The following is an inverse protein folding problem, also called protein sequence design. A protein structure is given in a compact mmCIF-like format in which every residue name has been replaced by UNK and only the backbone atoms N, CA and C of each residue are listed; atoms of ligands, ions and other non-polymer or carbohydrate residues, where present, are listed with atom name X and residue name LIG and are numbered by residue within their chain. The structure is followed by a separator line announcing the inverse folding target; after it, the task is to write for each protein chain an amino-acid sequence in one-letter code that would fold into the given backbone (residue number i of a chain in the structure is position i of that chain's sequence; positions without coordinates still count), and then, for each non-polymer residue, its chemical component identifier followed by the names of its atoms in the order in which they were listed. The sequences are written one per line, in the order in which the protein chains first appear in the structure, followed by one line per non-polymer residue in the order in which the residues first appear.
data_IF_876481257030
#
_entry.id   IF_876481257030
#
_cell.length_a   1.000
_cell.length_b   1.000
_cell.length_c   1.000
_cell.angle_alpha   90.00
_cell.angle_beta   90.00
_cell.angle_gamma   90.00
#
_symmetry.space_group_name_H-M   'P 1'
#
loop_
_entity.id
_entity.type
_entity.pdbx_description
1 polymer ?
#
# COMPACT_ATOMS: atom_id res chain seq x y z
N UNK A 1 -48.04 3.67 54.98
CA UNK A 1 -46.84 3.75 55.44
C UNK A 1 -46.09 3.17 54.07
N UNK A 2 -44.86 4.51 54.30
CA UNK A 2 -44.33 4.73 52.95
C UNK A 2 -42.44 3.27 53.56
N UNK A 3 -41.98 2.88 52.44
CA UNK A 3 -40.96 1.87 52.64
C UNK A 3 -40.09 2.21 51.17
N UNK A 4 -39.32 2.85 51.28
CA UNK A 4 -38.22 3.68 50.05
C UNK A 4 -37.80 2.60 49.39
N UNK A 5 -37.45 2.23 47.88
CA UNK A 5 -36.51 1.90 47.18
C UNK A 5 -34.88 2.34 46.86
N UNK A 6 -34.78 1.16 47.39
CA UNK A 6 -32.73 1.42 47.54
C UNK A 6 -32.11 0.74 45.95
N UNK A 7 -31.56 2.43 45.81
CA UNK A 7 -30.82 2.63 44.30
C UNK A 7 -29.58 2.10 44.90
N UNK A 8 -29.49 0.75 44.39
CA UNK A 8 -27.84 0.18 44.02
C UNK A 8 -26.97 0.87 43.16
N UNK A 9 -25.99 1.70 43.84
CA UNK A 9 -24.82 2.34 43.09
C UNK A 9 -23.96 0.82 42.43
N UNK A 10 -23.91 1.05 41.30
CA UNK A 10 -22.77 0.31 40.39
C UNK A 10 -21.46 0.82 40.49
N UNK A 11 -20.36 0.14 41.12
CA UNK A 11 -19.24 0.75 41.67
C UNK A 11 -18.14 0.91 40.11
N UNK A 12 -17.52 1.96 39.72
CA UNK A 12 -17.04 1.86 38.93
C UNK A 12 -15.90 0.70 38.76
N UNK A 13 -15.30 0.29 37.39
CA UNK A 13 -14.50 -0.70 37.39
C UNK A 13 -12.80 -0.16 37.42
N UNK A 14 -12.27 -0.67 37.68
CA UNK A 14 -10.82 0.01 38.05
C UNK A 14 -10.12 0.41 37.25
N UNK A 15 -9.37 1.16 36.93
CA UNK A 15 -8.54 2.39 36.02
C UNK A 15 -7.19 1.56 35.71
N UNK A 16 -7.61 0.31 34.64
CA UNK A 16 -6.09 0.04 34.83
C UNK A 16 -6.43 -0.32 33.02
N UNK A 17 -6.25 0.57 32.52
CA UNK A 17 -5.29 0.22 30.65
C UNK A 17 -5.33 1.69 30.35
N UNK A 18 -4.75 2.59 30.74
CA UNK A 18 -3.92 3.80 30.22
C UNK A 18 -2.75 3.87 30.63
N UNK A 19 -1.82 2.76 30.09
CA UNK A 19 -0.52 3.10 30.03
C UNK A 19 -0.11 2.48 28.89
N UNK A 20 -0.16 3.74 28.05
CA UNK A 20 0.74 3.62 26.76
C UNK A 20 1.69 4.28 27.07
N UNK A 21 3.30 3.45 27.55
CA UNK A 21 4.43 3.95 27.45
C UNK A 21 4.61 4.78 26.09
N UNK A 22 4.41 6.40 26.64
CA UNK A 22 5.02 7.03 25.65
C UNK A 22 6.61 6.82 25.74
N UNK A 23 7.62 6.41 24.38
CA UNK A 23 8.97 6.07 24.19
C UNK A 23 9.34 7.62 24.05
N UNK A 24 9.51 8.22 24.77
CA UNK A 24 10.11 9.24 24.31
C UNK A 24 11.55 9.16 23.51
N UNK A 25 11.37 8.88 22.11
CA UNK A 25 12.14 9.28 20.85
C UNK A 25 13.33 10.29 21.31
N UNK A 26 14.22 10.08 21.72
CA UNK A 26 15.35 11.66 21.95
C UNK A 26 15.16 12.17 21.00
N UNK A 27 15.17 13.20 20.12
CA UNK A 27 14.77 14.40 19.20
C UNK A 27 16.23 14.88 18.85
N UNK A 28 17.25 13.95 18.46
CA UNK A 28 18.90 14.33 17.79
C UNK A 28 19.09 14.30 16.47
N UNK A 29 17.90 12.95 15.70
CA UNK A 29 17.82 12.92 14.39
C UNK A 29 17.20 13.56 13.72
N UNK A 30 17.11 14.35 12.81
CA UNK A 30 16.10 15.07 12.31
C UNK A 30 15.70 14.65 11.09
N UNK A 31 15.58 13.04 11.00
CA UNK A 31 14.28 12.67 9.62
C UNK A 31 13.29 13.30 10.16
N UNK A 32 13.16 13.85 8.76
CA UNK A 32 11.52 14.84 9.08
C UNK A 32 10.79 13.74 9.19
N UNK A 33 9.79 13.74 10.46
CA UNK A 33 8.89 13.02 10.31
C UNK A 33 7.56 13.41 9.45
N UNK A 34 7.54 12.31 8.36
CA UNK A 34 6.33 12.65 7.55
C UNK A 34 5.46 13.06 8.16
N UNK A 35 4.83 14.69 7.61
CA UNK A 35 3.82 15.49 7.89
C UNK A 35 2.37 14.72 8.04
N UNK A 36 1.77 13.42 8.70
CA UNK A 36 0.71 12.88 8.27
C UNK A 36 -0.53 13.33 7.42
N UNK A 37 -0.85 15.26 8.06
CA UNK A 37 -1.89 15.93 8.08
C UNK A 37 -1.51 16.41 6.78
N UNK A 38 -0.46 16.44 6.15
CA UNK A 38 0.01 16.75 4.19
C UNK A 38 -0.30 15.46 3.98
N UNK A 39 0.09 14.53 4.10
CA UNK A 39 0.01 12.81 3.61
C UNK A 39 -2.04 12.92 3.19
N UNK A 40 -2.50 13.02 4.55
CA UNK A 40 -3.99 12.54 4.39
C UNK A 40 -5.00 13.22 2.47
N UNK A 41 -4.35 14.79 2.98
CA UNK A 41 -4.85 16.05 2.06
C UNK A 41 -3.71 15.40 0.94
N UNK A 42 -2.80 15.34 0.29
CA UNK A 42 -2.33 14.54 -0.97
C UNK A 42 -3.34 13.51 -1.22
N UNK A 43 -3.47 12.22 -0.42
CA UNK A 43 -3.65 10.98 -0.44
C UNK A 43 -5.09 11.28 -0.60
N UNK A 44 -6.23 12.40 -0.50
CA UNK A 44 -7.51 12.36 -0.66
C UNK A 44 -7.68 13.33 -2.11
N UNK A 45 -6.28 14.55 -2.69
CA UNK A 45 -6.15 14.49 -3.79
C UNK A 45 -5.71 13.73 -4.77
N UNK A 46 -5.23 12.94 -4.48
CA UNK A 46 -4.96 11.84 -5.72
C UNK A 46 -6.19 11.02 -5.66
N UNK A 47 -6.70 10.83 -5.07
CA UNK A 47 -8.12 9.39 -4.20
C UNK A 47 -8.88 10.47 -5.52
N UNK A 48 -9.23 11.70 -5.69
CA UNK A 48 -10.11 12.23 -6.49
C UNK A 48 -9.26 12.55 -8.30
N UNK A 49 -7.92 12.80 -8.42
CA UNK A 49 -7.48 13.19 -9.47
C UNK A 49 -6.78 11.78 -10.34
N UNK A 50 -6.56 10.95 -9.70
CA UNK A 50 -5.47 10.19 -9.74
C UNK A 50 -6.63 8.56 -10.08
N UNK A 51 -7.83 8.43 -10.31
CA UNK A 51 -8.09 7.14 -10.80
C UNK A 51 -8.03 6.52 -11.69
N UNK A 52 -7.75 7.48 -13.18
CA UNK A 52 -7.56 6.50 -14.30
C UNK A 52 -5.74 6.21 -14.28
N UNK A 53 -5.11 6.73 -13.30
CA UNK A 53 -3.69 6.25 -12.92
C UNK A 53 -3.85 4.65 -12.25
N UNK A 54 -4.80 4.94 -10.93
CA UNK A 54 -4.88 3.59 -10.55
C UNK A 54 -5.64 2.68 -11.46
N UNK A 55 -6.48 2.58 -12.07
CA UNK A 55 -7.12 1.85 -13.03
C UNK A 55 -5.72 1.36 -13.74
N UNK A 56 -5.16 2.43 -13.90
CA UNK A 56 -3.66 2.00 -15.16
C UNK A 56 -2.76 0.98 -14.10
N UNK A 57 -2.74 0.97 -13.25
CA UNK A 57 -1.83 0.57 -12.10
C UNK A 57 -2.84 -1.21 -12.10
N UNK A 58 -3.77 -1.05 -11.38
CA UNK A 58 -4.49 -2.05 -11.23
C UNK A 58 -4.57 -3.10 -12.80
N UNK A 59 -4.82 -2.67 -13.73
CA UNK A 59 -5.09 -3.53 -14.97
C UNK A 59 -4.05 -3.95 -15.35
N UNK A 60 -2.51 -3.64 -15.11
CA UNK A 60 -1.49 -4.73 -15.02
C UNK A 60 -1.51 -6.13 -14.20
N UNK A 61 -2.42 -5.91 -12.90
CA UNK A 61 -2.68 -7.25 -12.22
C UNK A 61 -3.80 -7.80 -12.10
N UNK A 62 -4.53 -6.77 -12.64
CA UNK A 62 -6.17 -7.88 -12.79
C UNK A 62 -6.45 -8.92 -13.27
N UNK A 63 -5.85 -9.49 -14.01
CA UNK A 63 -5.99 -11.27 -14.63
C UNK A 63 -5.60 -12.40 -13.42
N UNK A 64 -4.53 -11.71 -12.74
CA UNK A 64 -4.36 -12.95 -11.80
C UNK A 64 -4.51 -12.39 -10.47
N UNK A 65 -5.88 -11.52 -10.25
CA UNK A 65 -6.31 -11.03 -9.05
C UNK A 65 -7.56 -12.30 -9.10
N UNK A 66 -6.83 -13.27 -7.48
CA UNK A 66 -8.45 -13.99 -7.19
C UNK A 66 -9.95 -13.26 -6.24
N UNK A 67 -10.17 -14.35 -5.28
CA UNK A 67 -11.27 -14.20 -5.13
C UNK A 67 -11.49 -13.26 -3.53
N UNK A 68 -10.57 -14.01 -3.11
CA UNK A 68 -10.29 -13.27 -1.70
C UNK A 68 -9.11 -12.82 -1.19
N UNK A 69 -8.80 -11.08 -1.74
CA UNK A 69 -7.87 -10.84 -1.73
C UNK A 69 -7.51 -9.66 -0.10
N UNK A 70 -6.14 -9.87 0.13
CA UNK A 70 -5.31 -8.79 0.94
C UNK A 70 -5.20 -8.07 0.30
N UNK A 71 -5.45 -6.39 0.28
CA UNK A 71 -4.44 -5.05 0.01
C UNK A 71 -3.82 -4.68 1.30
N UNK A 72 -2.46 -5.09 1.25
CA UNK A 72 -1.27 -5.08 2.27
C UNK A 72 -0.93 -3.16 2.12
N UNK A 73 -0.86 -2.40 2.95
CA UNK A 73 -0.31 -1.31 3.09
C UNK A 73 -1.21 -0.37 1.73
N UNK A 74 -2.55 -0.68 2.10
CA UNK A 74 -3.70 -0.51 1.57
C UNK A 74 -4.13 1.19 1.51
N UNK A 75 -3.35 1.74 2.12
CA UNK A 75 -3.69 3.68 2.59
C UNK A 75 -5.03 3.55 2.61
N UNK A 76 -5.90 4.70 2.06
CA UNK A 76 -7.22 5.12 1.86
C UNK A 76 -8.09 4.33 1.32
N UNK A 77 -7.23 3.20 0.31
CA UNK A 77 -8.12 2.11 -0.21
C UNK A 77 -8.51 2.83 -1.98
N UNK A 78 -7.40 3.09 -2.07
CA UNK A 78 -7.24 3.29 -3.60
C UNK A 78 -7.35 2.56 -4.92
N UNK A 79 -7.09 0.97 -4.04
CA UNK A 79 -7.84 -0.15 -5.17
C UNK A 79 -9.30 -0.31 -5.08
N UNK A 80 -9.79 -0.35 -3.92
CA UNK A 80 -11.26 -0.90 -3.13
C UNK A 80 -12.20 -0.46 -4.18
N UNK A 81 -12.17 0.27 -4.74
CA UNK A 81 -13.62 -0.16 -6.20
C UNK A 81 -13.16 -0.68 -6.91
N UNK A 82 -11.81 -1.25 -7.32
CA UNK A 82 -11.51 -2.36 -8.35
C UNK A 82 -11.73 -3.99 -7.82
N UNK A 83 -12.08 -4.02 -6.62
CA UNK A 83 -11.91 -5.10 -5.87
C UNK A 83 -13.46 -5.49 -5.34
N UNK A 84 -14.13 -4.75 -5.72
CA UNK A 84 -15.38 -4.69 -4.64
C UNK A 84 -16.29 -6.05 -5.13
N UNK A 85 -16.02 -6.39 -6.52
CA UNK A 85 -17.07 -7.70 -6.89
C UNK A 85 -15.88 -8.62 -6.34
N UNK A 86 -15.45 -8.85 -5.62
CA UNK A 86 -14.49 -9.97 -4.91
C UNK A 86 -15.33 -10.36 -3.72
N UNK A 87 -15.01 -12.29 -3.10
CA UNK A 87 -16.12 -12.38 -1.79
C UNK A 87 -15.11 -11.92 -0.82
N UNK A 88 -14.07 -11.67 -0.65
CA UNK A 88 -13.44 -10.42 0.16
C UNK A 88 -12.60 -9.80 -0.49
N UNK A 89 -12.51 -8.56 0.36
CA UNK A 89 -11.56 -7.10 0.36
C UNK A 89 -10.96 -7.23 1.77
N UNK A 90 -9.88 -7.54 2.01
CA UNK A 90 -9.29 -7.32 2.97
C UNK A 90 -8.01 -6.21 3.33
N UNK A 91 -8.19 -5.06 3.43
CA UNK A 91 -7.81 -3.91 3.68
C UNK A 91 -6.64 -3.58 4.46
N UNK A 92 -5.38 -3.69 4.51
CA UNK A 92 -4.51 -3.76 6.05
C UNK A 92 -3.65 -2.50 5.63
N UNK A 93 -3.93 -2.06 6.98
CA UNK A 93 -2.62 -0.46 6.92
C UNK A 93 -2.08 -0.30 8.53
N UNK A 94 -1.28 0.38 8.86
CA UNK A 94 -0.55 0.38 10.25
C UNK A 94 -1.40 1.76 10.73
N UNK A 95 -2.02 2.66 9.61
CA UNK A 95 -2.15 3.82 9.93
C UNK A 95 -3.72 3.78 10.44
N UNK A 96 -4.08 4.12 11.64
CA UNK A 96 -5.63 3.95 12.26
C UNK A 96 -6.67 4.64 11.37
N UNK A 97 -6.09 6.02 10.89
CA UNK A 97 -7.24 6.90 10.45
C UNK A 97 -7.08 6.79 8.77
N UNK A 98 -6.31 5.90 8.21
CA UNK A 98 -6.47 5.10 6.77
C UNK A 98 -7.60 4.43 6.76
N UNK A 99 -7.69 3.43 8.18
CA UNK A 99 -8.57 2.43 8.04
C UNK A 99 -9.61 2.56 8.11
N UNK A 100 -9.88 4.02 9.43
CA UNK A 100 -11.61 4.70 9.50
C UNK A 100 -11.89 4.90 7.86
N UNK A 101 -11.28 6.24 7.38
CA UNK A 101 -11.65 6.45 6.27
C UNK A 101 -12.32 5.56 5.58
N UNK A 102 -11.33 4.57 4.87
CA UNK A 102 -11.97 3.41 3.95
C UNK A 102 -13.02 2.57 4.85
N UNK A 103 -12.93 2.46 5.97
CA UNK A 103 -14.24 1.46 6.31
C UNK A 103 -15.60 2.54 6.51
N UNK A 104 -15.49 3.91 6.47
CA UNK A 104 -16.37 4.93 6.25
C UNK A 104 -16.89 5.01 4.93
N UNK A 105 -15.82 4.99 4.15
CA UNK A 105 -16.37 4.72 2.54
C UNK A 105 -17.11 4.11 1.71
N UNK A 106 -16.83 2.50 2.59
CA UNK A 106 -16.98 1.48 2.32
C UNK A 106 -18.10 0.78 3.19
N UNK A 107 -18.51 1.51 4.16
CA UNK A 107 -19.44 1.34 4.97
C UNK A 107 -20.66 0.27 4.96
N UNK A 108 -20.92 0.38 3.62
CA UNK A 108 -22.37 -0.76 2.46
C UNK A 108 -21.60 -2.08 1.79
N UNK A 109 -20.34 -2.34 2.29
CA UNK A 109 -19.76 -3.24 1.23
C UNK A 109 -20.09 -4.39 2.22
N UNK A 110 -20.48 -5.15 2.15
CA UNK A 110 -20.17 -6.41 3.35
C UNK A 110 -19.39 -7.38 3.20
N UNK A 111 -18.36 -7.26 2.09
CA UNK A 111 -17.38 -7.92 1.53
C UNK A 111 -15.76 -7.10 1.80
N UNK A 112 -16.40 -5.96 2.43
CA UNK A 112 -14.90 -4.87 2.71
C UNK A 112 -14.38 -5.05 4.09
N UNK A 113 -13.84 -5.34 4.58
CA UNK A 113 -13.08 -5.48 5.68
C UNK A 113 -12.00 -4.97 5.87
N UNK A 114 -11.40 -4.26 6.69
CA UNK A 114 -9.82 -3.67 7.39
C UNK A 114 -9.14 -4.46 8.67
N UNK A 115 -8.15 -4.60 8.66
CA UNK A 115 -7.21 -4.86 9.96
C UNK A 115 -6.43 -3.34 10.18
N UNK A 116 -6.18 -3.70 11.34
CA UNK A 116 -4.44 -2.60 12.01
C UNK A 116 -3.67 -3.65 12.20
N UNK A 117 -2.48 -3.85 11.28
CA UNK A 117 -1.47 -5.07 11.54
C UNK A 117 -0.35 -4.19 10.78
N UNK A 118 0.84 -4.79 11.12
CA UNK A 118 2.19 -4.41 10.68
C UNK A 118 2.58 -5.68 9.84
N UNK A 119 3.17 -5.47 8.33
CA UNK A 119 3.30 -6.68 8.14
C UNK A 119 5.11 -7.31 8.20
N UNK A 120 5.58 -6.55 8.92
CA UNK A 120 6.73 -7.02 9.64
C UNK A 120 6.51 -7.74 10.93
N UNK A 121 5.11 -8.29 11.58
CA UNK A 121 5.00 -8.65 12.62
C UNK A 121 4.78 -10.12 12.34
N UNK A 122 5.40 -11.05 13.32
CA UNK A 122 5.78 -12.53 13.14
C UNK A 122 3.90 -13.37 13.19
N UNK A 123 3.41 -12.45 13.40
CA UNK A 123 1.66 -12.97 13.70
C UNK A 123 1.19 -12.37 12.13
N UNK A 124 2.10 -11.51 11.26
CA UNK A 124 1.05 -11.26 9.63
C UNK A 124 0.71 -12.26 9.44
N UNK A 125 1.54 -13.46 9.12
CA UNK A 125 1.00 -14.85 8.19
C UNK A 125 -0.37 -15.18 8.76
N UNK A 126 -0.71 -15.46 9.97
CA UNK A 126 -1.86 -16.03 10.22
C UNK A 126 -3.06 -14.96 10.61
N UNK A 127 -2.93 -14.04 10.31
CA UNK A 127 -3.92 -12.84 10.00
C UNK A 127 -4.68 -13.33 8.68
N UNK A 128 -4.05 -13.33 7.55
CA UNK A 128 -4.43 -13.31 6.52
C UNK A 128 -4.89 -14.96 6.24
N UNK A 129 -3.69 -16.29 7.13
CA UNK A 129 -4.17 -17.09 6.71
C UNK A 129 -6.11 -17.95 6.89
N UNK A 130 -6.32 -16.98 8.47
CA UNK A 130 -7.48 -17.22 9.33
C UNK A 130 -8.43 -16.48 8.04
N UNK A 131 -8.02 -15.84 7.50
CA UNK A 131 -9.51 -15.17 6.37
C UNK A 131 -9.09 -15.80 5.10
N UNK A 132 -8.13 -17.30 4.80
CA UNK A 132 -8.51 -17.88 3.54
C UNK A 132 -8.18 -16.80 2.71
N UNK A 133 -7.01 -15.82 2.67
CA UNK A 133 -6.84 -15.04 1.38
C UNK A 133 -5.88 -15.93 0.35
N UNK A 134 -6.20 -15.71 -0.90
CA UNK A 134 -5.93 -16.43 -2.39
C UNK A 134 -4.63 -15.39 -2.83
N UNK A 135 -4.70 -13.69 -2.83
CA UNK A 135 -3.99 -13.03 -3.66
C UNK A 135 -3.86 -12.02 -2.47
N UNK A 136 -2.49 -11.45 -2.19
CA UNK A 136 -2.27 -10.49 -2.23
C UNK A 136 -1.71 -9.33 -2.83
N UNK A 137 -2.14 -8.31 -2.78
CA UNK A 137 -2.06 -6.75 -3.38
C UNK A 137 -1.10 -6.17 -2.52
N UNK A 138 -0.17 -5.76 -2.90
CA UNK A 138 0.54 -4.57 -2.15
C UNK A 138 1.55 -3.37 -3.42
N UNK A 139 1.16 -2.33 -2.93
CA UNK A 139 0.83 -1.27 -4.06
C UNK A 139 1.65 -0.10 -3.33
N UNK A 140 3.07 0.22 -3.79
CA UNK A 140 3.58 0.90 -2.79
C UNK A 140 3.76 1.44 -1.29
N UNK A 141 4.11 -0.25 -0.83
CA UNK A 141 4.57 -0.59 0.37
C UNK A 141 6.07 -0.75 0.48
N UNK A 142 6.89 -1.91 0.03
CA UNK A 142 8.07 -2.38 0.43
C UNK A 142 9.16 -1.13 0.31
N UNK A 143 9.31 -0.04 -0.28
CA UNK A 143 9.79 1.00 -0.69
C UNK A 143 10.02 1.74 1.01
N UNK A 144 8.91 1.77 2.02
CA UNK A 144 9.10 2.32 2.80
C UNK A 144 9.14 1.61 4.11
N UNK A 145 9.46 0.16 3.50
CA UNK A 145 9.99 -0.41 4.42
C UNK A 145 11.50 -0.79 4.69
N UNK A 146 12.19 -0.31 6.11
CA UNK A 146 13.70 -0.70 6.50
C UNK A 146 14.05 -2.21 5.97
N UNK A 147 13.44 -3.24 6.09
CA UNK A 147 13.56 -4.75 6.41
C UNK A 147 12.19 -5.16 5.44
N UNK A 148 12.45 -4.91 4.01
CA UNK A 148 11.61 -4.96 3.23
C UNK A 148 11.87 -6.88 2.60
N UNK A 149 12.88 -7.68 3.12
CA UNK A 149 13.19 -8.96 2.67
C UNK A 149 11.98 -9.13 4.61
N UNK A 150 12.03 -9.22 5.02
CA UNK A 150 11.20 -9.84 6.41
C UNK A 150 9.56 -9.14 5.95
N UNK A 151 9.37 -8.58 5.25
CA UNK A 151 7.70 -8.08 4.54
C UNK A 151 7.63 -9.43 3.55
N UNK A 152 8.62 -9.26 2.56
CA UNK A 152 8.48 -10.38 1.72
C UNK A 152 8.44 -11.55 2.26
N UNK A 153 9.19 -12.18 3.35
CA UNK A 153 8.94 -13.69 3.85
C UNK A 153 7.49 -13.59 4.59
N UNK A 154 7.10 -12.67 4.89
CA UNK A 154 5.49 -12.69 5.80
C UNK A 154 4.52 -12.25 4.72
N UNK A 155 4.46 -11.77 3.97
CA UNK A 155 4.16 -11.67 2.13
C UNK A 155 3.66 -13.31 2.10
N UNK A 156 4.61 -13.72 1.72
CA UNK A 156 4.75 -15.28 1.04
C UNK A 156 4.19 -16.28 1.86
N UNK A 157 4.54 -16.15 3.06
CA UNK A 157 3.94 -17.00 4.15
C UNK A 157 2.53 -17.27 4.11
N UNK A 158 2.11 -15.83 3.78
CA UNK A 158 0.73 -15.90 4.26
C UNK A 158 -0.37 -16.29 3.41
N UNK A 159 0.38 -16.76 2.10
CA UNK A 159 -0.32 -17.23 0.79
C UNK A 159 -0.70 -18.56 0.57
N UNK A 160 -1.23 -19.52 0.58
CA UNK A 160 -1.90 -20.59 0.09
C UNK A 160 -0.57 -21.44 -0.92
N UNK A 161 -0.50 -22.71 -1.01
CA UNK A 161 -0.20 -23.43 -2.79
C UNK A 161 -0.78 -21.99 -3.70
N UNK A 162 -0.08 -21.74 -4.62
CA UNK A 162 -0.67 -21.25 -6.10
C UNK A 162 -1.49 -19.76 -5.85
N UNK A 163 -1.28 -19.44 -4.23
CA UNK A 163 -1.54 -18.36 -4.09
C UNK A 163 -0.50 -16.73 -4.59
N UNK A 164 -1.34 -15.96 -5.03
CA UNK A 164 -0.62 -14.88 -5.88
C UNK A 164 -0.30 -13.68 -5.15
N UNK A 165 1.08 -13.28 -5.32
CA UNK A 165 1.29 -11.58 -4.82
C UNK A 165 1.62 -10.75 -5.72
N UNK A 166 1.03 -10.39 -5.72
CA UNK A 166 1.05 -8.75 -6.76
C UNK A 166 1.48 -7.20 -6.13
N UNK A 167 2.44 -7.06 -7.05
CA UNK A 167 3.54 -5.85 -6.07
C UNK A 167 3.75 -5.08 -7.62
N UNK A 168 3.57 -3.72 -7.25
CA UNK A 168 4.12 -2.70 -7.57
C UNK A 168 4.84 -1.63 -6.56
N UNK A 169 6.22 -1.90 -7.30
CA UNK A 169 6.94 -0.91 -6.29
C UNK A 169 7.76 0.66 -7.12
N UNK A 170 8.35 1.53 -6.79
CA UNK A 170 9.04 2.44 -7.22
C UNK A 170 10.58 1.96 -7.69
N UNK A 171 10.77 2.40 -8.91
CA UNK A 171 11.75 1.58 -10.01
C UNK A 171 12.83 2.35 -10.44
N UNK A 172 13.54 2.19 -11.13
CA UNK A 172 14.97 3.09 -11.56
C UNK A 172 15.85 4.10 -10.59
N UNK A 173 16.42 3.21 -9.79
CA UNK A 173 17.07 4.19 -8.09
C UNK A 173 17.72 5.19 -9.29
N UNK A 174 18.41 5.12 -10.46
CA UNK A 174 19.48 6.14 -10.28
C UNK A 174 17.94 7.45 -11.08
N UNK A 175 17.04 7.59 -10.58
CA UNK A 175 16.39 8.51 -10.53
C UNK A 175 15.62 8.79 -8.91
N UNK A 176 15.88 8.34 -8.00
CA UNK A 176 15.99 8.37 -6.33
C UNK A 176 16.57 9.96 -6.21
N UNK A 177 15.57 10.53 -5.56
CA UNK A 177 16.11 11.75 -5.39
C UNK A 177 15.45 12.69 -4.62
N UNK A 178 14.68 13.87 -4.30
CA UNK A 178 14.52 14.91 -3.13
C UNK A 178 12.52 14.35 -2.97
N UNK A 179 12.25 13.56 -4.12
CA UNK A 179 10.56 13.32 -4.07
C UNK A 179 10.66 11.81 -3.43
N UNK A 180 11.57 11.05 -3.47
CA UNK A 180 11.27 9.75 -2.69
C UNK A 180 12.10 10.18 -1.35
N UNK A 181 12.81 10.68 -0.97
CA UNK A 181 12.74 11.90 0.43
C UNK A 181 11.84 11.93 1.58
N UNK A 182 11.21 12.37 0.60
CA UNK A 182 10.06 13.46 0.84
C UNK A 182 8.91 12.64 1.16
N UNK A 183 8.47 11.36 0.61
CA UNK A 183 7.57 10.10 0.29
C UNK A 183 8.33 9.05 1.55
N UNK A 184 9.31 8.98 2.27
CA UNK A 184 9.73 8.25 2.84
C UNK A 184 10.56 7.47 2.30
N UNK A 185 10.70 7.04 1.15
CA UNK A 185 11.31 5.84 0.57
C UNK A 185 12.42 5.71 0.75
N UNK A 186 12.87 4.07 1.52
CA UNK A 186 14.46 3.86 1.61
C UNK A 186 14.81 3.33 0.23
N UNK A 187 14.37 2.98 -0.77
CA UNK A 187 14.58 2.80 -2.18
C UNK A 187 14.21 2.84 -2.86
N UNK A 188 14.59 2.48 -4.08
CA UNK A 188 14.24 1.68 -5.60
C UNK A 188 14.56 0.77 -6.32
N UNK A 189 13.69 0.09 -6.94
CA UNK A 189 13.92 -1.21 -7.02
C UNK A 189 15.01 -1.13 -9.25
N UNK A 190 15.13 -2.53 -9.14
CA UNK A 190 15.53 -2.98 -10.14
C UNK A 190 14.96 -4.55 -10.45
N UNK A 191 14.76 -4.57 -11.91
CA UNK A 191 14.51 -6.23 -11.74
C UNK A 191 15.35 -7.33 -11.23
N UNK A 192 16.65 -6.90 -11.13
CA UNK A 192 17.42 -7.61 -10.11
C UNK A 192 17.28 -7.67 -8.68
N UNK A 193 17.11 -6.45 -8.39
CA UNK A 193 16.87 -6.60 -6.96
C UNK A 193 15.50 -7.05 -6.66
N UNK A 194 15.04 -7.15 -7.23
CA UNK A 194 13.00 -8.36 -7.37
C UNK A 194 13.19 -9.35 -7.64
N UNK A 195 14.16 -9.80 -8.32
CA UNK A 195 14.72 -11.42 -8.55
C UNK A 195 15.25 -11.69 -7.15
N UNK A 196 16.41 -11.35 -6.64
CA UNK A 196 16.95 -11.44 -5.40
C UNK A 196 16.51 -11.18 -4.22
N UNK A 197 15.34 -10.40 -4.02
CA UNK A 197 14.22 -10.15 -2.60
C UNK A 197 13.59 -12.00 -3.17
N UNK A 198 13.35 -12.19 -3.70
CA UNK A 198 12.63 -13.35 -3.89
C UNK A 198 13.24 -15.08 -3.92
N UNK A 199 14.46 -14.54 -4.23
CA UNK A 199 15.41 -15.89 -4.79
C UNK A 199 15.50 -17.05 -3.89
N UNK A 200 15.58 -16.62 -2.38
CA UNK A 200 15.32 -18.08 -1.42
C UNK A 200 13.70 -18.32 -0.78
N UNK A 201 12.62 -17.76 -1.42
CA UNK A 201 11.71 -17.34 -0.70
C UNK A 201 10.32 -19.27 -1.93
N UNK A 202 9.61 -19.50 -1.73
CA UNK A 202 8.75 -20.48 -2.35
C UNK A 202 8.05 -20.28 -3.65
N UNK A 203 8.72 -19.05 -4.33
CA UNK A 203 7.87 -18.86 -5.10
C UNK A 203 8.52 -18.19 -6.76
N UNK A 204 7.48 -18.68 -7.46
CA UNK A 204 7.67 -18.56 -9.25
C UNK A 204 7.18 -17.15 -9.49
N UNK A 205 8.50 -16.30 -10.06
CA UNK A 205 8.09 -15.14 -10.62
C UNK A 205 7.47 -15.63 -11.94
N UNK A 206 6.08 -15.32 -12.04
CA UNK A 206 6.03 -15.31 -13.99
C UNK A 206 6.04 -14.10 -14.19
N UNK A 207 5.62 -12.82 -14.27
CA UNK A 207 5.90 -11.66 -14.74
C UNK A 207 6.79 -10.62 -13.79
N UNK A 208 7.44 -10.04 -14.59
CA UNK A 208 8.27 -8.76 -13.71
C UNK A 208 8.35 -7.80 -14.82
N UNK A 209 7.86 -6.26 -15.04
CA UNK A 209 8.33 -5.86 -16.13
C UNK A 209 7.87 -4.44 -15.76
N UNK A 210 8.52 -3.15 -16.18
CA UNK A 210 8.86 -2.23 -16.18
C UNK A 210 7.49 -1.44 -16.22
N UNK A 211 6.86 -0.25 -15.65
CA UNK A 211 5.68 0.48 -15.36
C UNK A 211 5.90 1.87 -15.56
N UNK A 212 5.19 2.76 -16.91
CA UNK A 212 4.86 3.74 -16.47
C UNK A 212 6.20 4.56 -16.85
N UNK A 213 6.78 4.67 -17.87
CA UNK A 213 8.13 4.90 -18.89
C UNK A 213 8.23 6.21 -18.86
N UNK A 214 7.37 7.17 -19.04
CA UNK A 214 7.22 8.66 -19.39
C UNK A 214 7.03 9.10 -17.97
N UNK A 215 6.16 8.60 -17.06
CA UNK A 215 6.34 9.02 -15.45
C UNK A 215 7.58 9.07 -14.44
N UNK A 216 8.41 8.02 -15.15
CA UNK A 216 9.76 7.96 -14.71
C UNK A 216 10.37 9.49 -14.95
N UNK A 217 10.25 9.53 -16.48
CA UNK A 217 10.84 11.07 -16.90
C UNK A 217 10.62 12.09 -16.53
N UNK A 218 9.02 12.17 -16.11
CA UNK A 218 8.75 13.39 -15.06
C UNK A 218 8.84 13.27 -14.05
N UNK A 219 9.45 12.45 -13.00
CA UNK A 219 9.43 12.39 -12.01
C UNK A 219 11.12 13.12 -12.00
N UNK A 220 12.28 12.33 -12.74
CA UNK A 220 13.11 12.73 -13.08
C UNK A 220 13.44 14.25 -12.96
N UNK A 221 12.37 15.11 -13.81
CA UNK A 221 13.05 15.99 -14.20
C UNK A 221 12.13 17.39 -13.09
N UNK A 222 10.84 16.44 -12.53
CA UNK A 222 10.26 17.53 -11.33
C UNK A 222 11.04 17.27 -9.73
N UNK A 223 11.75 16.13 -9.86
CA UNK A 223 12.85 16.09 -8.55
C UNK A 223 14.21 16.81 -8.38
N UNK A 224 14.82 17.42 -9.57
CA UNK A 224 15.70 18.32 -9.82
C UNK A 224 15.19 19.84 -10.23
N UNK A 225 14.33 19.69 -11.45
CA UNK A 225 13.90 21.16 -11.47
C UNK A 225 12.92 21.66 -10.60
N UNK A 226 11.95 21.39 -10.09
CA UNK A 226 10.92 21.84 -9.09
C UNK A 226 11.29 22.16 -7.67
N UNK A 227 11.31 23.59 -7.01
CA UNK A 227 11.70 23.43 -5.92
C UNK A 227 10.49 22.70 -4.78
N UNK A 228 9.24 22.76 -4.94
CA UNK A 228 8.34 21.64 -4.27
C UNK A 228 8.29 20.46 -4.41
N UNK A 229 8.63 19.72 -3.41
CA UNK A 229 8.10 18.28 -3.85
C UNK A 229 6.52 17.82 -3.98
N UNK A 230 5.91 18.69 -3.62
CA UNK A 230 4.19 18.72 -3.63
C UNK A 230 3.98 18.45 -5.06
N UNK A 231 2.89 17.54 -4.69
CA UNK A 231 2.20 17.16 -6.06
C UNK A 231 1.02 17.91 -6.68
N UNK A 232 1.04 18.80 -7.68
CA UNK A 232 -0.05 19.43 -8.21
C UNK A 232 -1.28 18.90 -8.48
N UNK A 233 -2.25 19.67 -8.77
CA UNK A 233 -3.52 19.27 -9.47
C UNK A 233 -3.04 19.30 -10.97
N UNK A 234 -2.31 19.69 -11.28
CA UNK A 234 -1.95 20.22 -12.87
C UNK A 234 -0.93 18.83 -12.97
N UNK A 235 -0.04 18.37 -12.40
CA UNK A 235 0.22 16.79 -12.54
C UNK A 235 -0.11 15.81 -12.66
N UNK A 236 -1.38 15.94 -12.05
CA UNK A 236 -2.82 14.61 -12.37
C UNK A 236 -3.56 15.01 -13.35
N UNK A 237 -3.51 15.92 -14.15
CA UNK A 237 -4.19 15.90 -14.84
C UNK A 237 -3.88 15.93 -16.71
N UNK A 238 -2.12 16.59 -16.38
CA UNK A 238 -1.62 16.15 -17.40
C UNK A 238 -0.87 14.78 -17.75
N UNK A 239 -1.05 13.87 -16.65
CA UNK A 239 -0.73 12.56 -16.59
C UNK A 239 -2.01 11.88 -17.09
N UNK A 240 -3.04 12.46 -16.71
CA UNK A 240 -4.81 11.75 -17.23
C UNK A 240 -4.96 11.87 -18.62
N UNK A 241 -4.10 13.20 -19.16
CA UNK A 241 -4.40 13.37 -20.37
C UNK A 241 -3.26 12.15 -21.36
N UNK A 242 -2.25 11.37 -20.50
CA UNK A 242 -1.12 10.59 -21.20
C UNK A 242 -1.68 9.34 -21.51
N UNK A 243 -2.43 8.81 -20.22
CA UNK A 243 -2.49 7.48 -19.98
C UNK A 243 -3.15 6.70 -20.92
N UNK A 244 -4.14 7.68 -21.58
CA UNK A 244 -4.56 6.41 -22.72
C UNK A 244 -3.73 6.45 -23.91
N UNK A 245 -2.86 6.94 -24.13
CA UNK A 245 -2.24 6.81 -24.91
C UNK A 245 -0.76 5.98 -24.45
N UNK A 246 -0.31 6.04 -23.42
CA UNK A 246 0.50 5.30 -22.95
C UNK A 246 0.25 4.14 -22.42
N UNK A 247 -1.02 3.82 -22.01
CA UNK A 247 -1.30 2.38 -21.54
C UNK A 247 -1.36 1.65 -22.98
N UNK A 248 -1.60 1.91 -24.06
CA UNK A 248 -1.82 1.33 -25.35
C UNK A 248 -0.66 0.80 -25.77
N UNK A 249 0.39 2.03 -25.91
CA UNK A 249 1.89 1.42 -26.33
C UNK A 249 2.79 0.69 -25.39
N UNK A 250 2.60 0.63 -23.93
CA UNK A 250 3.41 -0.27 -23.10
C UNK A 250 2.82 -1.81 -23.02
N UNK A 251 1.25 -1.78 -23.46
CA UNK A 251 0.85 -3.17 -23.72
C UNK A 251 1.81 -3.72 -25.18
N UNK A 252 2.07 -2.96 -25.81
CA UNK A 252 2.68 -3.07 -27.55
C UNK A 252 4.24 -3.81 -26.85
N UNK A 253 4.74 -2.55 -26.16
CA UNK A 253 6.19 -2.55 -26.13
C UNK A 253 6.50 -2.63 -24.73
N UNK A 254 7.22 -3.78 -24.20
CA UNK A 254 7.96 -3.32 -22.66
C UNK A 254 8.88 -2.30 -22.51
N UNK A 255 8.68 -1.64 -21.94
CA UNK A 255 9.96 -0.19 -21.70
C UNK A 255 11.31 -0.72 -21.29
N UNK A 256 12.36 -0.38 -21.26
CA UNK A 256 13.23 -0.63 -20.84
C UNK A 256 13.49 -0.53 -19.23
N UNK A 257 12.73 0.66 -18.62
CA UNK A 257 12.92 1.62 -17.61
C UNK A 257 11.36 2.02 -17.36
N UNK A 258 11.13 2.57 -16.24
CA UNK A 258 9.54 2.50 -15.74
C UNK A 258 10.16 3.42 -14.68
N UNK A 259 8.65 4.31 -13.71
CA UNK A 259 8.72 4.72 -12.87
C UNK A 259 8.65 3.91 -11.54
N UNK A 260 7.57 2.62 -12.32
CA UNK A 260 7.72 1.24 -10.92
C UNK A 260 8.00 0.10 -11.85
N UNK A 261 7.97 -1.29 -10.96
CA UNK A 261 8.03 -2.03 -11.72
C UNK A 261 6.83 -2.71 -10.78
N UNK A 262 6.18 -3.94 -11.61
CA UNK A 262 4.82 -4.79 -11.34
C UNK A 262 5.89 -5.89 -11.54
N UNK A 263 5.72 -6.59 -10.12
CA UNK A 263 5.91 -8.26 -10.06
C UNK A 263 4.46 -8.93 -9.90
N UNK A 264 4.55 -10.00 -10.79
CA UNK A 264 3.40 -11.60 -10.62
C UNK A 264 4.33 -12.23 -9.89
N UNK A 265 3.96 -12.61 -8.83
CA UNK A 265 4.28 -13.93 -8.15
C UNK A 265 3.64 -15.04 -7.72
N UNK A 266 3.97 -16.46 -7.75
CA UNK A 266 2.99 -17.25 -7.52
C UNK A 266 3.67 -18.39 -6.74
N UNK A 267 2.83 -18.82 -5.63
CA UNK A 267 3.45 -19.45 -4.29
C UNK A 267 3.21 -20.78 -4.88
N UNK A 268 4.66 -21.97 -5.03
CA UNK A 268 5.08 -23.12 -5.21
C UNK A 268 5.12 -23.97 -4.51
#
# INVERSE_FOLDING_TARGET
MVSRSGCVRSKPLPEQSRRVDRIKLNMSDKATAFDFSKGIALHRMGEKLAGPYFKWQFSQVAPYVGRRVADVGCGLGNMTEFLLDRDIYLGIDTCEEFIEILQTNHNRASNVKTIIADVLDDSFPTILQKNDIDTILSFNLLEHLEDDRRAAVNLVKSLPRRGYLLLLVPATPCIYGALDRWDGHFRRYTKQTMRNLFAALPVQIEKLHYFNCIGALGWWMKGRCAPSPEHSEYDYKLMNLCIPVLSRLERIISPPIGLSIVTIARVI
#
